data_IF_886434173904
#
_entry.id   IF_886434173904
#
_cell.length_a   1.000
_cell.length_b   1.000
_cell.length_c   1.000
_cell.angle_alpha   90.00
_cell.angle_beta   90.00
_cell.angle_gamma   90.00
#
_symmetry.space_group_name_H-M   'P 1'
#
loop_
_entity.id
_entity.type
_entity.pdbx_description
1 polymer ?
#
# COMPACT_ATOMS: atom_id res chain seq x y z
N UNK A 1 -15.49 10.85 -9.48
CA UNK A 1 -14.10 10.45 -9.66
C UNK A 1 -13.41 9.67 -11.16
N UNK A 2 -12.04 9.90 -10.91
CA UNK A 2 -11.20 9.93 -12.35
C UNK A 2 -11.62 9.21 -13.35
N UNK A 3 -11.81 7.64 -13.07
CA UNK A 3 -12.09 6.84 -13.87
C UNK A 3 -13.80 6.55 -14.14
N UNK A 4 -14.53 7.58 -13.78
CA UNK A 4 -16.36 7.74 -14.10
C UNK A 4 -16.52 8.46 -15.25
N UNK A 5 -15.53 9.52 -15.58
CA UNK A 5 -15.71 10.75 -16.82
C UNK A 5 -15.36 10.29 -18.09
N UNK A 6 -15.01 9.02 -18.10
CA UNK A 6 -14.67 8.24 -19.43
C UNK A 6 -13.19 8.93 -20.06
N UNK A 7 -12.70 9.57 -19.33
CA UNK A 7 -11.19 10.43 -19.80
C UNK A 7 -9.99 9.20 -19.54
N UNK A 8 -9.14 9.27 -20.31
CA UNK A 8 -8.04 8.50 -19.90
C UNK A 8 -7.23 8.97 -18.74
N UNK A 9 -7.18 8.18 -17.38
CA UNK A 9 -6.51 8.00 -16.32
C UNK A 9 -4.99 8.18 -16.75
N UNK A 10 -4.29 9.23 -16.18
CA UNK A 10 -2.85 9.00 -16.13
C UNK A 10 -2.43 8.52 -15.19
N UNK A 11 -1.50 7.52 -15.17
CA UNK A 11 -1.08 7.20 -14.17
C UNK A 11 -0.27 7.15 -13.22
N UNK A 12 0.54 8.49 -13.31
CA UNK A 12 1.42 9.78 -12.66
C UNK A 12 0.23 10.45 -11.73
N UNK A 13 -1.09 10.80 -12.21
CA UNK A 13 -1.79 11.83 -11.42
C UNK A 13 -2.56 10.42 -10.80
N UNK A 14 -2.63 9.24 -10.68
CA UNK A 14 -2.85 7.94 -9.48
C UNK A 14 -2.09 7.64 -8.50
N UNK A 15 -0.49 7.42 -9.76
CA UNK A 15 1.00 7.45 -8.21
C UNK A 15 0.76 8.77 -7.14
N UNK A 16 0.45 9.87 -7.44
CA UNK A 16 0.68 10.76 -6.73
C UNK A 16 -0.90 11.03 -5.90
N UNK A 17 -1.87 10.33 -6.23
CA UNK A 17 -3.48 9.91 -5.04
C UNK A 17 -2.85 8.97 -3.93
N UNK A 18 -2.35 7.92 -4.80
CA UNK A 18 -1.90 6.80 -3.87
C UNK A 18 -0.50 7.14 -2.95
N UNK A 19 0.22 7.95 -3.39
CA UNK A 19 1.81 8.01 -2.51
C UNK A 19 0.07 9.47 -1.06
N UNK A 20 -0.35 9.97 -1.45
CA UNK A 20 -0.98 11.11 -0.97
C UNK A 20 -1.54 9.99 0.65
N UNK A 21 -2.43 9.31 -0.20
CA UNK A 21 -3.07 8.46 0.67
C UNK A 21 -1.98 7.37 1.60
N UNK A 22 -1.29 6.78 1.43
CA UNK A 22 0.07 6.33 1.97
C UNK A 22 0.62 7.47 3.42
N UNK A 23 0.75 8.48 2.75
CA UNK A 23 1.27 9.25 3.66
C UNK A 23 0.17 9.72 4.74
N UNK A 24 -1.00 10.35 4.14
CA UNK A 24 -2.10 11.14 5.49
C UNK A 24 -2.74 9.84 6.04
N UNK A 25 -2.77 8.62 5.04
CA UNK A 25 -3.30 7.80 6.39
C UNK A 25 -2.95 6.35 6.81
N UNK A 26 -1.61 6.58 6.47
CA UNK A 26 -0.59 5.21 7.30
C UNK A 26 0.48 6.26 7.62
N UNK A 27 0.72 7.55 7.76
CA UNK A 27 2.20 7.96 7.55
C UNK A 27 3.24 6.77 7.25
N UNK A 28 2.97 6.70 6.00
CA UNK A 28 4.01 5.93 5.20
C UNK A 28 4.46 6.67 3.84
N UNK A 29 5.51 6.57 3.65
CA UNK A 29 6.34 7.10 2.48
C UNK A 29 6.50 6.49 1.59
N UNK A 30 6.11 6.27 0.47
CA UNK A 30 6.45 5.16 -0.71
C UNK A 30 7.75 5.88 -1.27
N UNK A 31 8.91 5.42 -1.44
CA UNK A 31 10.04 5.63 -1.81
C UNK A 31 10.53 4.57 -3.19
N UNK A 32 9.75 3.55 -2.87
CA UNK A 32 10.63 2.40 -4.13
C UNK A 32 9.78 2.64 -5.44
N UNK A 33 9.02 3.48 -5.60
CA UNK A 33 8.41 3.69 -7.00
C UNK A 33 7.23 2.31 -7.33
N UNK A 34 6.68 1.96 -6.02
CA UNK A 34 5.50 1.19 -5.85
C UNK A 34 4.18 1.79 -6.01
N UNK A 35 4.17 2.56 -5.58
CA UNK A 35 2.82 3.65 -6.31
C UNK A 35 2.30 3.59 -7.66
N UNK A 36 3.68 3.71 -8.54
CA UNK A 36 3.81 3.86 -9.94
C UNK A 36 3.48 2.70 -10.71
N UNK A 37 3.83 2.18 -10.24
CA UNK A 37 3.23 0.04 -10.65
C UNK A 37 2.33 0.12 -10.51
N UNK A 38 1.41 -0.25 -9.24
CA UNK A 38 0.60 -0.13 -9.17
C UNK A 38 -0.36 0.83 -10.02
N UNK A 39 -0.25 2.03 -9.74
CA UNK A 39 -1.21 3.03 -11.10
C UNK A 39 -1.16 2.33 -12.20
N UNK A 40 0.18 2.25 -12.52
CA UNK A 40 -0.02 1.86 -13.92
C UNK A 40 -0.48 0.19 -14.42
N UNK A 41 -0.33 -0.79 -13.02
CA UNK A 41 -1.39 -1.13 -13.34
C UNK A 41 -2.66 -1.09 -13.31
N UNK A 42 -3.55 -0.63 -12.28
CA UNK A 42 -4.90 -0.46 -12.51
C UNK A 42 -5.47 0.74 -13.79
N UNK A 43 -4.37 1.20 -14.37
CA UNK A 43 -4.65 2.10 -15.69
C UNK A 43 -4.40 0.79 -16.64
N UNK A 44 -3.55 -0.12 -16.81
CA UNK A 44 -3.81 -1.14 -17.48
C UNK A 44 -5.44 -1.82 -17.74
N UNK A 45 -5.40 -2.18 -16.29
CA UNK A 45 -6.62 -3.18 -16.03
C UNK A 45 -8.26 -2.33 -17.01
N UNK A 46 -7.97 -1.30 -16.38
CA UNK A 46 -9.39 -0.48 -16.87
C UNK A 46 -9.04 -0.03 -18.19
N UNK A 47 -7.87 -0.36 -19.17
CA UNK A 47 -8.14 -0.39 -20.46
C UNK A 47 -8.25 -1.63 -21.28
N UNK A 48 -7.97 -2.36 -20.40
CA UNK A 48 -8.27 -3.61 -20.84
C UNK A 48 -10.31 -3.98 -20.44
N UNK A 49 -10.40 -3.34 -19.71
CA UNK A 49 -12.17 -3.60 -19.33
C UNK A 49 -12.82 -2.83 -20.48
N UNK A 50 -12.25 -1.47 -20.38
CA UNK A 50 -13.09 -1.20 -21.31
C UNK A 50 -13.12 -1.54 -22.73
N UNK A 51 -12.05 -2.12 -23.13
CA UNK A 51 -12.22 -3.17 -24.43
C UNK A 51 -12.98 -4.67 -24.58
N UNK A 52 -13.81 -4.71 -23.10
CA UNK A 52 -14.09 -6.09 -22.93
C UNK A 52 -13.41 -7.32 -22.85
N UNK A 53 -12.05 -7.20 -22.34
CA UNK A 53 -10.98 -7.97 -22.04
C UNK A 53 -11.03 -7.88 -20.33
N UNK A 54 -11.05 -9.24 -19.73
CA UNK A 54 -11.18 -9.63 -18.05
C UNK A 54 -10.12 -10.25 -17.77
N UNK A 55 -9.27 -10.68 -18.69
CA UNK A 55 -8.03 -11.33 -18.39
C UNK A 55 -7.25 -11.30 -17.55
N UNK A 56 -6.93 -9.72 -17.35
CA UNK A 56 -6.03 -8.98 -16.00
C UNK A 56 -6.76 -9.03 -15.18
N UNK A 57 -8.03 -9.14 -15.03
CA UNK A 57 -8.88 -9.20 -13.53
C UNK A 57 -8.91 -10.67 -13.04
N UNK A 58 -9.13 -11.26 -13.58
CA UNK A 58 -9.19 -12.79 -13.71
C UNK A 58 -7.79 -13.07 -13.41
N UNK A 59 -6.91 -12.73 -14.03
CA UNK A 59 -5.26 -12.97 -13.31
C UNK A 59 -5.14 -12.92 -11.76
N UNK A 60 -5.55 -11.68 -11.83
CA UNK A 60 -5.45 -10.74 -10.22
C UNK A 60 -6.34 -11.42 -9.07
N UNK A 61 -7.55 -12.28 -9.36
CA UNK A 61 -8.62 -12.72 -8.45
C UNK A 61 -7.96 -13.89 -8.27
N UNK A 62 -7.43 -14.82 -9.16
CA UNK A 62 -6.53 -16.23 -9.18
C UNK A 62 -5.22 -16.03 -8.31
N UNK A 63 -4.66 -14.68 -7.88
CA UNK A 63 -3.81 -14.60 -7.54
C UNK A 63 -3.41 -15.26 -5.76
N UNK A 64 -2.70 -16.49 -5.64
CA UNK A 64 -3.08 -17.63 -4.72
C UNK A 64 -2.76 -16.92 -3.78
N UNK A 65 -3.26 -16.30 -2.28
CA UNK A 65 -2.28 -15.86 -0.76
C UNK A 65 -1.23 -16.81 -0.82
N UNK A 66 -0.33 -15.99 -0.30
CA UNK A 66 1.22 -16.30 -0.12
C UNK A 66 0.66 -17.22 1.06
N UNK A 67 1.52 -18.37 0.92
CA UNK A 67 1.32 -19.60 2.00
C UNK A 67 2.05 -18.76 3.15
N UNK A 68 1.68 -18.85 4.39
CA UNK A 68 1.84 -17.93 5.78
C UNK A 68 3.17 -18.76 6.15
N UNK A 69 3.43 -19.95 6.22
CA UNK A 69 4.11 -21.02 6.32
C UNK A 69 5.53 -20.44 5.93
N UNK A 70 5.50 -19.53 4.33
CA UNK A 70 6.85 -18.72 3.79
C UNK A 70 6.87 -17.63 4.37
N UNK A 71 5.99 -16.73 5.39
CA UNK A 71 6.57 -15.38 5.88
C UNK A 71 7.73 -15.29 7.03
N UNK A 72 8.35 -14.89 6.92
CA UNK A 72 9.03 -14.71 8.39
C UNK A 72 7.84 -14.16 9.60
N UNK A 73 8.61 -15.07 10.01
CA UNK A 73 7.58 -14.34 11.59
C UNK A 73 8.64 -12.94 12.42
N UNK A 74 7.84 -11.70 12.44
CA UNK A 74 7.92 -10.92 12.81
C UNK A 74 9.11 -10.60 13.92
N UNK A 75 10.37 -10.76 13.23
CA UNK A 75 11.42 -10.54 14.52
C UNK A 75 11.58 -9.07 15.25
N UNK A 76 10.84 -9.42 16.65
CA UNK A 76 11.52 -7.56 17.61
C UNK A 76 12.64 -7.09 17.24
N UNK A 77 12.35 -6.04 17.28
CA UNK A 77 13.60 -5.11 17.64
C UNK A 77 13.61 -4.94 19.15
N UNK A 78 15.06 -5.67 19.53
CA UNK A 78 15.47 -5.66 20.60
C UNK A 78 16.71 -4.72 21.02
N UNK A 79 16.23 -4.03 22.21
CA UNK A 79 17.26 -3.15 22.51
C UNK A 79 18.87 -3.90 22.91
N UNK A 80 19.68 -3.28 23.30
CA UNK A 80 20.90 -3.65 23.63
C UNK A 80 20.84 -4.94 25.25
N UNK A 81 19.76 -4.27 25.76
CA UNK A 81 19.26 -4.78 26.62
C UNK A 81 18.26 -6.52 26.57
N UNK A 82 17.67 -6.55 25.79
CA UNK A 82 17.20 -7.26 25.59
C UNK A 82 15.39 -6.86 25.87
N UNK A 83 15.13 -6.16 25.59
CA UNK A 83 13.58 -5.81 26.10
C UNK A 83 13.31 -5.16 24.74
N UNK A 84 12.09 -5.81 24.23
CA UNK A 84 10.94 -5.60 23.16
C UNK A 84 10.66 -3.66 23.15
N UNK A 85 11.04 -3.32 22.24
CA UNK A 85 11.14 -1.70 21.56
C UNK A 85 9.76 -1.52 21.06
N UNK A 86 9.10 -2.45 20.85
CA UNK A 86 7.30 -1.84 20.62
C UNK A 86 6.47 -1.63 21.38
N UNK A 87 6.89 -1.88 22.73
CA UNK A 87 5.65 -1.43 23.97
C UNK A 87 6.48 0.03 24.34
N UNK A 88 7.20 1.23 23.99
CA UNK A 88 6.93 2.54 24.24
C UNK A 88 5.79 3.03 23.94
N UNK A 89 4.87 3.14 24.44
CA UNK A 89 3.07 3.62 24.87
C UNK A 89 4.57 5.02 25.75
N UNK A 90 4.08 6.14 24.94
CA UNK A 90 4.14 7.19 25.39
C UNK A 90 3.24 7.69 26.33
N UNK A 91 3.50 7.15 27.60
CA UNK A 91 2.67 7.77 28.60
C UNK A 91 3.56 9.30 28.59
N UNK A 92 2.47 10.33 27.83
CA UNK A 92 2.38 11.97 28.83
C UNK A 92 1.82 11.83 29.90
N UNK A 93 3.20 11.95 30.88
CA UNK A 93 3.20 12.10 32.37
C UNK A 93 3.19 13.45 32.55
N UNK A 94 2.00 13.96 32.58
CA UNK A 94 2.04 15.79 32.94
C UNK A 94 2.10 15.59 34.41
N UNK A 95 2.81 16.13 34.35
CA UNK A 95 3.01 16.63 35.86
C UNK A 95 2.30 17.86 36.39
N UNK A 96 1.38 17.61 36.93
CA UNK A 96 0.64 18.52 38.19
C UNK A 96 1.62 19.64 38.90
N UNK A 97 1.85 20.75 38.64
CA UNK A 97 2.22 22.02 39.15
C UNK A 97 0.97 23.20 39.62
#
# INVERSE_FOLDING_TARGET
MSFQSGRKVNSNNLANFLMEAMETRFSTIVEDDSDLEVAELICEMYDQCSKGDYSLVEKIMNIQKAPLENCKMQSYIVDDNGMNISDIDTEESGEEI
#
